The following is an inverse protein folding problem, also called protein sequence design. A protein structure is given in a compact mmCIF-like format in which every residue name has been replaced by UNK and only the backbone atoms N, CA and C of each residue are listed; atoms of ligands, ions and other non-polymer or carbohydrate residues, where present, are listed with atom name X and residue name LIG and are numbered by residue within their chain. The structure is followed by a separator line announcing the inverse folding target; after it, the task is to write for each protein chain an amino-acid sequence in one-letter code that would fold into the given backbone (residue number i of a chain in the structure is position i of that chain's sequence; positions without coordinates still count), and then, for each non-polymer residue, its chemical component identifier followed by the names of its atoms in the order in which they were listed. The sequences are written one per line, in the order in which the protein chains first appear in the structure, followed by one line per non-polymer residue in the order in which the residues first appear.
data_IF_775776611163
#
_entry.id   IF_775776611163
#
_cell.length_a   1.000
_cell.length_b   1.000
_cell.length_c   1.000
_cell.angle_alpha   90.00
_cell.angle_beta   90.00
_cell.angle_gamma   90.00
#
_symmetry.space_group_name_H-M   'P 1'
#
loop_
_entity.id
_entity.type
_entity.pdbx_description
1 polymer ?
#
# COMPACT_ATOMS: atom_id res chain seq x y z
N UNK A 1 7.20 -6.84 -8.21
CA UNK A 1 6.98 -5.58 -8.64
C UNK A 1 7.24 -4.09 -8.10
N UNK A 2 6.63 -3.60 -6.99
CA UNK A 2 7.27 -2.31 -6.23
C UNK A 2 8.99 -2.60 -6.21
N UNK A 3 9.37 -3.87 -5.82
CA UNK A 3 11.00 -3.85 -5.49
C UNK A 3 11.83 -3.96 -7.08
N UNK A 4 11.08 -4.46 -7.99
CA UNK A 4 11.46 -4.50 -9.52
C UNK A 4 11.47 -3.38 -10.05
N UNK A 5 11.01 -2.21 -9.54
CA UNK A 5 11.26 -0.90 -10.11
C UNK A 5 12.62 -0.37 -9.98
N UNK A 6 13.06 0.34 -11.03
CA UNK A 6 14.61 1.10 -10.88
C UNK A 6 14.21 1.99 -10.22
N UNK A 7 13.14 2.94 -10.55
CA UNK A 7 13.15 4.03 -10.06
C UNK A 7 13.01 4.02 -8.36
N UNK A 8 11.89 2.91 -7.81
CA UNK A 8 11.89 2.82 -6.68
C UNK A 8 13.05 2.41 -5.77
N UNK A 9 13.85 1.21 -6.74
CA UNK A 9 14.93 1.07 -6.02
C UNK A 9 15.97 1.87 -5.74
N UNK A 10 16.08 2.88 -6.72
CA UNK A 10 16.93 4.09 -6.79
C UNK A 10 16.58 5.36 -5.39
N UNK A 11 15.32 5.14 -5.66
CA UNK A 11 14.96 5.71 -4.27
C UNK A 11 14.91 5.53 -3.06
N UNK A 12 15.47 4.16 -2.85
CA UNK A 12 15.59 3.93 -1.39
C UNK A 12 17.29 3.43 -0.74
N UNK A 13 17.60 4.10 -2.08
CA UNK A 13 19.24 3.80 -1.57
C UNK A 13 20.06 5.21 -0.74
N UNK A 14 19.75 4.32 0.92
CA UNK A 14 20.25 5.48 1.73
C UNK A 14 19.20 6.20 2.39
N UNK A 15 17.97 5.38 2.03
CA UNK A 15 16.96 6.53 2.57
C UNK A 15 16.30 5.87 3.77
N UNK A 16 16.08 6.73 4.83
CA UNK A 16 14.99 6.51 5.85
C UNK A 16 13.46 6.70 5.11
N UNK A 17 12.85 5.44 5.38
CA UNK A 17 11.58 4.80 5.11
C UNK A 17 10.63 4.68 6.28
N UNK A 18 9.12 5.07 5.70
CA UNK A 18 7.98 4.54 6.43
C UNK A 18 7.40 4.05 5.18
N UNK A 19 6.97 3.15 6.33
CA UNK A 19 5.84 1.81 5.30
C UNK A 19 4.80 1.99 6.29
N UNK A 20 3.66 2.65 5.43
CA UNK A 20 2.12 2.49 6.34
C UNK A 20 0.86 1.50 6.42
N UNK A 21 0.58 1.16 7.16
CA UNK A 21 0.02 -0.57 6.58
C UNK A 21 0.57 -1.29 6.41
N UNK A 22 2.56 -1.28 6.90
CA UNK A 22 3.00 -2.55 6.63
C UNK A 22 3.13 -3.93 6.89
N UNK A 23 1.91 -4.26 7.66
CA UNK A 23 1.46 -5.61 7.85
C UNK A 23 2.66 -6.18 8.82
N UNK A 24 3.48 -7.40 8.95
CA UNK A 24 4.01 -8.03 8.98
C UNK A 24 5.75 -7.91 9.04
N UNK A 25 5.93 -6.41 8.31
CA UNK A 25 7.01 -5.53 7.57
C UNK A 25 7.95 -6.38 6.72
N UNK A 26 7.26 -7.40 5.90
CA UNK A 26 8.25 -8.20 4.42
C UNK A 26 8.29 -7.28 3.82
N UNK A 27 7.83 -6.13 3.82
CA UNK A 27 8.59 -5.00 2.75
C UNK A 27 9.24 -4.04 3.09
N UNK A 28 9.58 -4.02 4.69
CA UNK A 28 10.63 -3.51 5.32
C UNK A 28 11.74 -4.34 4.91
N UNK A 29 12.04 -5.61 4.91
CA UNK A 29 12.98 -6.10 4.59
C UNK A 29 13.78 -6.20 3.57
N UNK A 30 12.79 -6.11 2.30
CA UNK A 30 13.11 -6.11 1.05
C UNK A 30 13.49 -4.15 0.85
N UNK A 31 13.41 -3.49 1.01
CA UNK A 31 13.25 -2.13 1.32
C UNK A 31 15.00 -2.08 1.55
N UNK A 32 15.05 -2.50 2.65
CA UNK A 32 16.67 -2.50 3.60
C UNK A 32 17.64 -3.44 2.65
N UNK A 33 17.10 -4.41 1.87
CA UNK A 33 17.82 -5.56 0.75
C UNK A 33 18.02 -4.37 -0.13
N UNK A 34 17.37 -3.44 -0.76
CA UNK A 34 16.88 -3.12 -1.87
C UNK A 34 18.45 -1.06 -1.74
N UNK A 35 18.57 -1.40 -0.33
CA UNK A 35 19.39 0.09 0.19
C UNK A 35 19.28 0.71 1.16
N UNK A 36 17.78 0.85 1.63
CA UNK A 36 17.38 1.48 2.55
C UNK A 36 18.17 1.84 3.82
N UNK A 37 18.62 2.94 4.50
CA UNK A 37 19.55 2.72 5.65
C UNK A 37 18.21 2.56 6.88
N UNK A 38 16.90 2.69 6.82
CA UNK A 38 15.80 1.96 8.19
C UNK A 38 14.74 2.05 7.58
N UNK A 39 13.70 1.29 7.74
CA UNK A 39 12.51 1.24 7.72
C UNK A 39 11.81 1.55 8.98
N UNK A 40 10.74 2.29 9.19
CA UNK A 40 9.94 2.25 10.13
C UNK A 40 8.13 1.70 9.77
N UNK A 41 8.24 0.61 10.11
CA UNK A 41 6.50 -0.24 9.75
C UNK A 41 5.68 0.64 10.66
N UNK A 42 4.19 0.85 10.14
CA UNK A 42 3.35 0.77 11.04
C UNK A 42 1.73 0.44 10.56
N UNK A 43 1.33 -0.49 11.62
CA UNK A 43 -0.11 -1.04 11.61
C UNK A 43 -0.64 -1.25 12.83
N UNK A 44 -1.96 -1.40 13.04
CA UNK A 44 -2.39 -1.27 13.92
C UNK A 44 -2.97 -2.54 14.74
N UNK A 45 -2.39 -3.56 14.14
CA UNK A 45 -2.77 -5.27 14.82
C UNK A 45 -1.22 -5.39 15.05
N UNK A 46 -1.73 -5.47 16.47
CA UNK A 46 -0.48 -6.14 17.42
C UNK A 46 -0.44 -8.01 16.97
N UNK A 47 -1.06 -8.65 15.99
CA UNK A 47 -0.39 -9.68 15.51
C UNK A 47 0.44 -9.85 14.19
N UNK A 48 0.22 -8.59 13.57
CA UNK A 48 1.26 -8.48 12.89
C UNK A 48 2.78 -7.92 13.30
N UNK A 49 2.81 -7.10 14.57
CA UNK A 49 3.51 -6.61 15.15
C UNK A 49 4.68 -7.79 16.19
N UNK A 50 3.74 -8.64 16.38
CA UNK A 50 4.11 -10.16 17.16
C UNK A 50 5.06 -10.89 15.96
N UNK A 51 3.95 -10.58 14.86
CA UNK A 51 4.69 -11.77 13.78
C UNK A 51 6.09 -10.97 13.45
N UNK A 52 6.25 -9.73 13.41
CA UNK A 52 7.92 -9.06 13.40
C UNK A 52 8.51 -9.43 14.11
N UNK A 53 7.92 -9.65 14.95
CA UNK A 53 9.25 -9.65 15.95
C UNK A 53 9.96 -10.70 16.29
N UNK A 54 8.63 -12.00 15.53
CA UNK A 54 9.41 -13.04 15.63
C UNK A 54 10.52 -13.28 14.69
N UNK A 55 10.24 -12.87 13.21
CA UNK A 55 11.04 -12.41 12.58
C UNK A 55 12.68 -11.81 12.73
N UNK A 56 12.12 -10.91 12.81
CA UNK A 56 12.84 -9.77 13.71
C UNK A 56 14.43 -10.41 14.50
N UNK A 57 13.69 -11.54 15.65
CA UNK A 57 14.86 -12.51 16.19
C UNK A 57 15.45 -13.36 15.51
N UNK A 58 15.40 -13.92 14.75
CA UNK A 58 16.34 -14.42 13.34
C UNK A 58 17.15 -13.86 12.54
N UNK A 59 16.63 -12.61 12.37
CA UNK A 59 17.35 -11.70 11.42
C UNK A 59 18.44 -10.86 12.21
N UNK A 60 17.92 -10.64 13.54
CA UNK A 60 19.12 -9.44 14.35
C UNK A 60 19.38 -8.51 13.74
N UNK A 61 18.31 -7.83 12.81
CA UNK A 61 18.57 -6.54 12.32
C UNK A 61 17.49 -5.76 12.70
N UNK A 62 18.02 -4.66 13.70
CA UNK A 62 17.15 -3.57 14.04
C UNK A 62 16.98 -2.25 13.19
N UNK A 63 16.97 -2.45 12.16
CA UNK A 63 16.85 -1.40 11.14
C UNK A 63 15.21 -1.43 10.00
N UNK A 64 14.66 -2.66 10.33
CA UNK A 64 13.43 -2.41 10.29
C UNK A 64 12.56 -2.90 11.71
N UNK A 65 11.89 -1.64 11.62
CA UNK A 65 11.32 -1.76 13.15
C UNK A 65 9.34 -1.52 12.64
N UNK A 66 8.50 -2.61 13.66
CA UNK A 66 7.35 -2.36 13.07
C UNK A 66 6.70 -1.97 14.50
N UNK A 67 6.27 -1.03 14.36
CA UNK A 67 5.52 -0.14 15.82
C UNK A 67 3.52 -0.47 15.33
N UNK A 68 2.75 -1.02 16.57
CA UNK A 68 1.27 -0.55 16.65
C UNK A 68 0.50 0.49 16.57
N UNK A 69 1.01 1.60 15.63
CA UNK A 69 0.27 2.96 15.52
C UNK A 69 -0.61 2.85 14.43
N UNK A 70 -1.47 3.81 14.51
CA UNK A 70 -1.86 4.18 12.89
C UNK A 70 -1.30 5.34 12.51
N UNK A 71 -1.89 5.80 11.26
CA UNK A 71 -1.10 7.03 10.81
C UNK A 71 -1.33 8.35 11.31
N UNK A 72 -2.28 8.45 12.23
CA UNK A 72 -2.71 9.74 13.01
C UNK A 72 -2.65 9.76 14.06
N UNK A 73 -1.45 8.49 14.80
CA UNK A 73 -0.60 8.67 15.74
C UNK A 73 0.42 9.53 15.74
N UNK A 74 1.06 9.15 14.63
CA UNK A 74 2.60 9.89 14.52
C UNK A 74 2.49 11.25 14.53
N UNK A 75 3.66 11.68 14.69
CA UNK A 75 3.97 13.06 15.35
C UNK A 75 4.54 13.64 13.61
N UNK A 76 3.63 14.82 13.11
CA UNK A 76 4.36 15.41 12.03
C UNK A 76 5.39 15.88 12.21
N UNK A 77 6.58 16.31 13.19
CA UNK A 77 7.69 16.30 12.90
C UNK A 77 8.58 15.26 12.73
N UNK A 78 8.22 13.79 12.70
CA UNK A 78 8.56 12.65 11.62
C UNK A 78 8.53 12.42 10.52
N UNK A 79 10.09 12.49 9.54
CA UNK A 79 9.82 13.23 8.18
C UNK A 79 10.86 11.74 7.61
N UNK A 80 10.24 11.26 6.78
CA UNK A 80 10.93 10.30 6.09
C UNK A 80 11.37 10.80 4.03
N UNK A 81 12.46 9.91 3.68
CA UNK A 81 12.87 10.45 2.70
C UNK A 81 11.34 9.49 1.41
N UNK A 82 11.32 7.87 2.31
CA UNK A 82 10.35 7.47 1.30
C UNK A 82 9.15 7.06 2.20
N UNK A 83 8.32 7.68 1.75
CA UNK A 83 6.46 7.14 2.69
C UNK A 83 5.91 5.96 1.42
N UNK A 84 5.52 4.80 1.86
CA UNK A 84 5.10 3.85 1.38
C UNK A 84 3.37 3.51 2.08
N UNK A 85 2.69 3.74 1.21
CA UNK A 85 0.95 3.31 1.60
C UNK A 85 0.91 2.33 0.58
N UNK A 86 0.64 0.96 0.43
CA UNK A 86 0.50 -0.04 -0.30
C UNK A 86 -0.73 -0.85 0.19
N UNK A 87 -1.42 -1.08 -0.62
CA UNK A 87 -2.92 -1.52 -0.32
C UNK A 87 -3.55 -0.91 1.16
N UNK A 88 -3.54 -0.22 1.65
CA UNK A 88 -4.51 1.01 2.26
C UNK A 88 -6.01 1.94 1.79
N UNK A 89 -5.08 2.81 0.95
CA UNK A 89 -6.14 3.87 0.83
C UNK A 89 -7.32 3.32 0.16
N UNK A 90 -7.84 2.64 -0.42
CA UNK A 90 -9.49 2.25 -0.69
C UNK A 90 -10.09 1.65 0.94
N UNK A 91 -9.00 1.41 2.20
CA UNK A 91 -9.54 1.28 2.93
C UNK A 91 -10.02 2.52 3.95
N UNK A 92 -9.85 3.50 3.52
CA UNK A 92 -9.89 5.10 3.86
C UNK A 92 -11.00 5.66 3.54
N UNK A 93 -11.77 6.52 4.82
CA UNK A 93 -13.03 6.66 4.05
C UNK A 93 -12.79 8.39 3.73
N UNK A 94 -11.43 8.61 3.78
CA UNK A 94 -11.46 9.99 3.56
C UNK A 94 -10.10 10.00 3.02
N UNK A 95 -9.92 9.43 1.88
CA UNK A 95 -8.49 9.07 0.72
C UNK A 95 -7.23 10.62 0.50
N UNK A 96 -8.30 12.01 1.04
CA UNK A 96 -7.79 13.27 0.59
C UNK A 96 -6.79 13.17 1.97
N UNK A 97 -7.49 13.20 3.29
CA UNK A 97 -7.29 13.26 4.64
C UNK A 97 -5.87 12.39 4.64
N UNK A 98 -5.88 11.05 4.14
CA UNK A 98 -5.01 9.97 4.54
C UNK A 98 -3.53 10.26 3.17
N UNK A 99 -3.67 10.90 2.53
CA UNK A 99 -2.51 11.24 1.62
C UNK A 99 -1.51 12.67 1.82
N UNK A 100 -3.09 13.67 2.52
CA UNK A 100 -2.47 14.85 3.39
C UNK A 100 -1.56 14.08 4.07
N UNK A 101 -1.83 13.01 5.45
CA UNK A 101 -0.84 12.78 6.27
C UNK A 101 0.34 12.23 5.93
N UNK A 102 -0.08 11.25 4.68
CA UNK A 102 1.48 10.91 4.39
C UNK A 102 2.26 12.31 3.82
N UNK A 103 1.90 13.44 3.28
CA UNK A 103 2.48 14.44 2.78
C UNK A 103 3.46 14.94 4.12
N UNK A 104 2.21 15.04 4.97
CA UNK A 104 3.33 15.39 6.15
C UNK A 104 4.73 14.58 6.60
N UNK A 105 3.84 13.37 6.81
CA UNK A 105 5.12 12.06 7.03
C UNK A 105 6.46 12.31 6.07
N UNK A 106 6.35 12.85 4.65
CA UNK A 106 7.45 13.11 3.22
C UNK A 106 8.31 13.73 3.78
N UNK A 107 9.09 14.37 3.77
CA UNK A 107 10.55 14.89 4.00
C UNK A 107 10.08 15.66 2.30
N UNK A 108 11.37 17.08 2.78
CA UNK A 108 11.27 18.00 1.11
C UNK A 108 12.04 17.53 0.25
N UNK A 109 11.64 16.79 -1.01
CA UNK A 109 12.22 16.85 -2.17
C UNK A 109 12.26 14.99 -1.60
N UNK A 110 11.51 14.54 -1.11
CA UNK A 110 11.30 12.87 -0.71
C UNK A 110 10.02 12.80 -1.43
N UNK A 111 10.26 11.36 -1.59
CA UNK A 111 8.82 10.14 -2.38
C UNK A 111 7.81 9.45 -1.56
N UNK A 112 6.72 9.63 -2.12
CA UNK A 112 5.43 9.03 -1.83
C UNK A 112 5.81 7.72 -2.60
N UNK A 113 5.32 6.72 -2.69
CA UNK A 113 4.69 5.21 -3.08
C UNK A 113 3.78 4.80 -2.45
N UNK A 114 2.74 4.46 -3.77
CA UNK A 114 1.80 4.15 -3.31
C UNK A 114 0.66 3.00 -4.29
N UNK A 115 0.67 2.03 -3.41
CA UNK A 115 -0.13 0.63 -4.68
C UNK A 115 -1.53 0.29 -3.95
N UNK A 116 -2.42 1.08 -5.00
CA UNK A 116 -3.90 0.79 -4.29
C UNK A 116 -4.70 -0.36 -5.32
N UNK A 117 -6.15 -0.74 -5.47
CA UNK A 117 -6.86 -1.24 -5.81
C UNK A 117 -7.57 0.20 -6.89
N UNK A 118 -7.37 -0.25 -8.22
CA UNK A 118 -8.08 1.24 -9.12
C UNK A 118 -8.86 0.50 -9.96
N UNK A 119 -9.85 1.46 -9.97
CA UNK A 119 -11.27 1.34 -11.24
C UNK A 119 -11.09 1.56 -12.48
N UNK A 120 -10.96 0.92 -13.65
CA UNK A 120 -10.33 0.84 -14.97
C UNK A 120 -11.65 2.08 -15.70
N UNK A 121 -12.33 2.19 -15.17
CA UNK A 121 -13.45 3.85 -15.43
C UNK A 121 -13.41 4.75 -15.14
N UNK A 122 -13.72 6.12 -15.87
CA UNK A 122 -13.61 7.62 -15.47
C UNK A 122 -13.70 7.86 -14.01
N UNK A 123 -14.77 7.30 -13.24
CA UNK A 123 -15.18 7.73 -12.04
C UNK A 123 -14.97 6.76 -10.97
N UNK A 124 -14.67 6.79 -9.60
CA UNK A 124 -14.47 5.96 -8.88
C UNK A 124 -15.36 5.14 -8.63
N UNK A 125 -15.22 4.00 -8.15
CA UNK A 125 -16.41 2.62 -7.62
C UNK A 125 -16.22 2.71 -6.13
N UNK A 126 -17.76 3.07 -5.63
CA UNK A 126 -18.08 3.28 -4.20
C UNK A 126 -18.93 1.78 -4.23
N UNK A 127 -18.15 0.93 -3.61
CA UNK A 127 -19.23 -0.46 -3.51
C UNK A 127 -19.97 -0.13 -2.19
N UNK A 128 -21.37 -0.72 -2.94
CA UNK A 128 -22.12 -1.00 -1.70
C UNK A 128 -21.88 -2.83 -0.81
N UNK A 129 -21.59 -2.26 0.01
CA UNK A 129 -21.62 -3.35 1.07
C UNK A 129 -19.86 -4.25 0.57
N UNK A 130 -19.56 -5.41 0.19
CA UNK A 130 -18.51 -5.89 0.17
C UNK A 130 -18.14 -5.52 -1.26
N UNK A 131 -16.17 -5.74 -1.64
CA UNK A 131 -16.02 -5.56 -3.06
C UNK A 131 -14.85 -6.49 -2.84
N UNK A 132 -14.73 -7.49 -3.65
CA UNK A 132 -14.21 -9.25 -3.53
C UNK A 132 -14.01 -10.05 -2.13
N UNK A 133 -15.29 -9.86 -1.55
CA UNK A 133 -15.72 -9.95 -0.37
C UNK A 133 -15.07 -9.31 0.89
N UNK A 134 -14.29 -7.94 0.51
CA UNK A 134 -13.69 -7.49 1.50
C UNK A 134 -14.84 -7.08 1.95
N UNK A 135 -15.28 -6.58 3.29
CA UNK A 135 -16.03 -5.57 3.59
C UNK A 135 -15.41 -4.36 4.31
N UNK A 136 -14.53 -4.17 4.02
CA UNK A 136 -13.76 -2.57 4.41
C UNK A 136 -12.89 -2.02 3.42
N UNK A 137 -13.84 -1.89 2.24
CA UNK A 137 -13.44 -1.18 0.91
C UNK A 137 -14.35 -0.14 0.80
N UNK A 138 -13.54 0.99 0.98
CA UNK A 138 -14.93 2.10 1.04
C UNK A 138 -14.97 2.86 -0.41
N UNK A 139 -13.81 2.94 -1.18
CA UNK A 139 -13.82 2.90 -2.37
C UNK A 139 -12.50 2.97 -3.27
N UNK A 140 -12.94 2.14 -4.64
CA UNK A 140 -11.77 1.90 -5.37
C UNK A 140 -11.67 2.79 -6.39
N UNK A 141 -10.30 4.00 -6.32
CA UNK A 141 -9.97 5.22 -7.39
C UNK A 141 -10.45 4.71 -8.68
N UNK A 142 -11.06 5.47 -9.42
CA UNK A 142 -10.16 5.98 -10.42
C UNK A 142 -9.26 6.49 -10.63
N UNK A 143 -8.25 6.20 -11.78
CA UNK A 143 -6.80 7.04 -12.20
C UNK A 143 -6.77 8.09 -12.17
N UNK A 144 -7.67 8.93 -12.54
CA UNK A 144 -8.08 10.27 -12.55
C UNK A 144 -7.94 11.27 -11.43
N UNK A 145 -8.61 10.77 -10.48
CA UNK A 145 -9.39 10.61 -9.28
C UNK A 145 -7.96 10.88 -8.40
N UNK A 146 -7.19 9.59 -8.36
CA UNK A 146 -6.22 9.09 -7.83
C UNK A 146 -5.26 9.96 -7.48
N UNK A 147 -4.82 10.47 -8.77
CA UNK A 147 -4.19 11.46 -9.80
C UNK A 147 -4.10 12.99 -8.94
N UNK A 148 -5.30 13.39 -8.91
CA UNK A 148 -5.80 14.41 -8.55
C UNK A 148 -5.94 14.75 -6.85
N UNK A 149 -6.28 13.43 -6.04
CA UNK A 149 -5.93 13.23 -4.72
C UNK A 149 -4.68 13.70 -4.20
N UNK A 150 -3.94 12.86 -5.15
CA UNK A 150 -2.16 12.82 -5.05
C UNK A 150 -1.94 14.57 -5.18
N UNK A 151 -2.23 15.03 -6.04
CA UNK A 151 -1.55 16.40 -6.20
C UNK A 151 -2.78 17.56 -4.88
N UNK A 152 -3.93 17.69 -5.01
CA UNK A 152 -4.82 17.92 -3.60
C UNK A 152 -3.92 18.36 -2.44
N UNK A 153 -3.21 16.93 -2.10
CA UNK A 153 -2.58 16.17 -1.02
C UNK A 153 -1.29 16.99 -0.76
N UNK A 154 -1.03 17.87 -2.67
CA UNK A 154 0.61 18.66 -2.45
C UNK A 154 1.31 18.17 -2.79
N UNK A 155 1.46 16.75 -3.17
CA UNK A 155 2.66 16.06 -3.92
C UNK A 155 2.41 16.69 -5.50
N UNK A 156 3.50 16.51 -6.23
CA UNK A 156 3.78 16.55 -7.57
C UNK A 156 4.35 15.86 -8.54
N UNK A 157 3.80 15.98 -9.67
CA UNK A 157 4.15 14.90 -10.91
C UNK A 157 3.94 13.46 -10.64
N UNK A 158 2.25 13.42 -10.29
CA UNK A 158 2.47 11.49 -10.10
C UNK A 158 2.59 10.92 -11.24
N UNK A 159 2.80 9.89 -11.16
CA UNK A 159 3.80 9.00 -12.73
C UNK A 159 3.25 7.35 -11.69
N UNK A 160 2.49 7.19 -13.18
CA UNK A 160 2.50 5.59 -13.02
C UNK A 160 3.56 4.71 -13.23
N UNK A 161 3.95 3.92 -12.73
CA UNK A 161 5.37 2.99 -12.73
C UNK A 161 4.66 1.50 -12.84
N UNK A 162 3.21 1.05 -12.77
CA UNK A 162 3.01 -0.32 -13.05
C UNK A 162 1.48 -0.21 -12.88
N UNK A 163 0.54 -0.85 -13.50
CA UNK A 163 -0.71 -1.34 -13.35
C UNK A 163 -0.97 -3.02 -13.70
N UNK A 164 -1.68 -3.72 -12.69
CA UNK A 164 -1.55 -5.51 -12.85
C UNK A 164 -2.81 -5.45 -12.80
N UNK A 165 -3.66 -6.27 -13.39
CA UNK A 165 -4.67 -7.33 -12.70
C UNK A 165 -4.32 -8.19 -12.02
N UNK A 166 -4.71 -8.07 -10.55
CA UNK A 166 -4.27 -9.52 -9.79
C UNK A 166 -4.95 -10.72 -10.43
N UNK A 167 -3.29 -11.64 -9.68
CA UNK A 167 -4.19 -13.43 -10.64
C UNK A 167 -4.26 -13.85 -9.65
N UNK A 168 -5.03 -14.87 -9.95
CA UNK A 168 -5.35 -16.39 -8.69
C UNK A 168 -3.85 -16.63 -8.29
N UNK A 169 -2.61 -16.88 -9.10
CA UNK A 169 -1.62 -17.19 -8.43
C UNK A 169 -0.92 -16.05 -7.66
N UNK A 170 -1.25 -14.86 -7.95
CA UNK A 170 -0.31 -13.58 -6.65
C UNK A 170 -1.54 -14.35 -5.44
N UNK A 171 -2.38 -14.52 -5.36
CA UNK A 171 -3.40 -14.53 -4.28
C UNK A 171 -3.98 -15.95 -4.05
N UNK A 172 -3.27 -17.28 -4.14
CA UNK A 172 -3.84 -18.01 -3.69
C UNK A 172 -3.79 -18.79 -2.92
N UNK A 173 -5.02 -19.76 -2.95
CA UNK A 173 -4.99 -20.45 -1.46
C UNK A 173 -3.63 -20.98 -1.36
N UNK A 174 -3.71 -21.52 -0.07
CA UNK A 174 -2.24 -21.88 0.62
C UNK A 174 -2.82 -22.67 2.13
N UNK A 175 -2.51 -23.78 2.63
CA UNK A 175 -2.77 -24.67 3.52
C UNK A 175 -2.72 -23.72 5.04
N UNK A 176 -1.99 -22.81 4.86
CA UNK A 176 -1.86 -21.28 6.07
C UNK A 176 -3.27 -20.44 5.98
N UNK A 177 -3.86 -20.39 4.69
CA UNK A 177 -4.63 -19.60 4.45
C UNK A 177 -6.17 -20.11 4.75
N UNK A 178 -6.50 -19.69 6.13
CA UNK A 178 -7.59 -19.85 6.80
C UNK A 178 -9.08 -19.14 6.19
N UNK A 179 -8.63 -18.64 5.19
CA UNK A 179 -9.51 -17.56 4.69
C UNK A 179 -9.68 -17.27 3.06
N UNK A 180 -10.54 -16.71 2.96
CA UNK A 180 -10.81 -16.37 1.09
C UNK A 180 -9.48 -16.35 0.27
N UNK A 181 -8.97 -16.64 -0.75
CA UNK A 181 -8.21 -16.48 -1.64
C UNK A 181 -8.97 -15.54 -2.49
N UNK A 182 -7.82 -15.54 -3.79
CA UNK A 182 -8.83 -14.27 -5.24
C UNK A 182 -9.96 -15.47 -5.60
N UNK A 183 -9.64 -16.60 -5.84
CA UNK A 183 -10.16 -17.25 -6.46
C UNK A 183 -11.93 -17.44 -6.01
N UNK A 184 -12.11 -17.46 -4.82
CA UNK A 184 -13.02 -17.44 -4.12
C UNK A 184 -14.17 -16.08 -3.90
N UNK A 185 -13.30 -15.43 -4.24
CA UNK A 185 -13.50 -13.31 -4.54
C UNK A 185 -14.31 -13.08 -6.32
N UNK A 186 -13.86 -13.93 -6.76
CA UNK A 186 -14.15 -14.00 -8.51
C UNK A 186 -15.74 -14.57 -8.84
N UNK A 187 -16.35 -14.16 -10.06
CA UNK A 187 -17.30 -14.66 -10.41
C UNK A 187 -17.26 -15.93 -10.83
N UNK A 188 -17.60 -17.14 -10.69
CA UNK A 188 -17.23 -18.61 -11.35
C UNK A 188 -17.78 -18.59 -13.02
N UNK A 189 -18.78 -17.32 -13.12
CA UNK A 189 -18.69 -17.52 -15.23
C UNK A 189 -18.37 -16.62 -15.31
N UNK A 190 -17.90 -15.71 -14.60
CA UNK A 190 -16.77 -14.72 -15.14
C UNK A 190 -15.73 -13.77 -14.76
N UNK A 191 -14.47 -14.60 -14.52
CA UNK A 191 -13.73 -13.88 -13.86
C UNK A 191 -13.31 -12.24 -13.82
N UNK A 192 -14.04 -11.74 -14.86
CA UNK A 192 -13.46 -10.19 -14.80
C UNK A 192 -14.36 -9.66 -13.97
N UNK A 193 -15.68 -10.42 -13.21
CA UNK A 193 -16.11 -9.81 -12.87
C UNK A 193 -15.99 -10.31 -11.17
N UNK A 194 -15.84 -9.52 -9.83
CA UNK A 194 -16.23 -9.78 -8.37
C UNK A 194 -17.35 -11.04 -8.66
N UNK A 195 -17.57 -11.56 -7.28
CA UNK A 195 -18.85 -12.74 -6.98
C UNK A 195 -19.98 -11.38 -6.77
N UNK A 196 -19.28 -10.00 -6.55
CA UNK A 196 -20.96 -8.82 -6.00
C UNK A 196 -20.82 -8.28 -7.20
N UNK A 197 -20.63 -8.54 -8.47
CA UNK A 197 -20.26 -7.85 -9.98
C UNK A 197 -19.68 -6.92 -10.01
N UNK A 198 -18.72 -6.15 -9.26
CA UNK A 198 -17.95 -5.71 -9.65
C UNK A 198 -16.75 -5.96 -10.40
N UNK A 199 -16.01 -5.16 -11.20
CA UNK A 199 -14.87 -5.44 -12.02
C UNK A 199 -13.67 -5.80 -10.66
N UNK A 200 -13.47 -7.19 -11.58
CA UNK A 200 -12.18 -8.04 -10.51
C UNK A 200 -10.58 -7.06 -10.36
N UNK A 201 -10.21 -7.11 -9.02
CA UNK A 201 -8.97 -6.07 -8.57
C UNK A 201 -7.70 -6.37 -9.52
N UNK A 202 -7.81 -4.66 -10.13
CA UNK A 202 -6.63 -3.85 -10.64
C UNK A 202 -5.81 -3.52 -9.83
N UNK A 203 -4.54 -3.74 -10.17
CA UNK A 203 -3.71 -2.35 -8.65
C UNK A 203 -2.70 -1.09 -9.28
N UNK A 204 -2.65 -0.67 -9.15
CA UNK A 204 -1.65 0.18 -9.96
C UNK A 204 -0.91 1.04 -8.47
N UNK A 205 0.72 1.14 -9.38
CA UNK A 205 1.60 1.31 -8.79
C UNK A 205 2.04 2.84 -8.82
N UNK A 206 2.02 3.54 -8.16
CA UNK A 206 2.43 5.38 -8.31
C UNK A 206 3.21 5.87 -7.84
N UNK A 207 4.30 6.77 -8.04
CA UNK A 207 4.89 7.49 -7.32
C UNK A 207 4.67 9.37 -7.54
N UNK A 208 5.07 9.91 -6.11
CA UNK A 208 5.09 11.64 -6.47
C UNK A 208 5.90 11.74 -5.38
N UNK A 209 6.48 13.22 -6.06
CA UNK A 209 7.41 13.84 -5.71
C UNK A 209 6.74 14.80 -4.22
N UNK A 210 7.13 15.45 -3.05
CA UNK A 210 7.26 16.58 -2.06
C UNK A 210 8.17 17.42 -2.78
N UNK A 211 7.91 18.63 -2.95
CA UNK A 211 8.76 19.90 -3.66
C UNK A 211 9.18 20.15 -1.65
#
# INVERSE_FOLDING_TARGET
RVMSSKAIRQALEGASVLDVGCGNGYFGWRMLEAGAQSVIGIDPSALFCLQHQCVERYVQDKRNTVLPFKLEELPTTLQFNCVFSMGVIYHRRDPIDHLTRLYDQTSSSGLLIIETLIHDQKTSLYPDGRYARMGNVWCVPSESDLFSWIEKAGYKDPTKVDITKTTTQEQRATEWMGFESLANALNPNDPQLTIEGYQAPIRELIIARKE
#
